data_IF_072399861857
#
_entry.id   IF_072399861857
#
_cell.length_a   1.000
_cell.length_b   1.000
_cell.length_c   1.000
_cell.angle_alpha   90.00
_cell.angle_beta   90.00
_cell.angle_gamma   90.00
#
_symmetry.space_group_name_H-M   'P 1'
#
loop_
_entity.id
_entity.type
_entity.pdbx_description
1 polymer ?
#
# COMPACT_ATOMS: atom_id res chain seq x y z
N UNK A 1 -1.24 28.35 -11.58
CA UNK A 1 0.50 27.93 -11.91
C UNK A 1 0.45 27.31 -11.15
N UNK A 2 0.30 26.49 -9.68
CA UNK A 2 0.61 25.95 -8.76
C UNK A 2 -0.22 24.35 -8.46
N UNK A 3 -0.25 24.00 -9.56
CA UNK A 3 -1.06 22.68 -9.43
C UNK A 3 -0.20 21.52 -9.62
N UNK A 4 1.38 21.81 -10.61
CA UNK A 4 2.27 20.53 -10.95
C UNK A 4 3.37 19.81 -10.34
N UNK A 5 3.56 20.54 -8.80
CA UNK A 5 4.38 20.02 -8.26
C UNK A 5 4.04 18.58 -7.50
N UNK A 6 3.26 18.16 -7.85
CA UNK A 6 3.16 16.80 -6.74
C UNK A 6 3.46 16.15 -7.23
N UNK A 7 3.76 16.03 -8.97
CA UNK A 7 3.99 14.63 -9.13
C UNK A 7 5.16 14.51 -9.44
N UNK A 8 6.35 15.09 -8.98
CA UNK A 8 7.96 14.57 -8.73
C UNK A 8 8.45 13.91 -7.62
N UNK A 9 9.38 12.92 -7.63
CA UNK A 9 10.36 12.84 -6.63
C UNK A 9 11.47 13.17 -6.73
N UNK A 10 12.12 14.23 -5.84
CA UNK A 10 13.22 15.14 -5.78
C UNK A 10 14.59 14.11 -5.85
N UNK A 11 15.42 13.84 -6.01
CA UNK A 11 17.01 13.36 -5.39
C UNK A 11 17.79 14.28 -5.09
N UNK A 12 18.24 14.79 -4.16
CA UNK A 12 19.37 15.55 -3.92
C UNK A 12 20.63 14.67 -3.93
N UNK A 13 21.53 15.57 -4.49
CA UNK A 13 23.05 14.69 -4.68
C UNK A 13 24.03 15.92 -4.86
N UNK A 14 25.37 15.47 -4.74
CA UNK A 14 26.23 16.26 -4.79
C UNK A 14 27.19 16.22 -5.96
N UNK A 15 27.69 17.19 -6.94
CA UNK A 15 28.41 16.46 -7.66
C UNK A 15 29.84 16.48 -7.29
N UNK A 16 30.75 16.15 -8.80
CA UNK A 16 32.48 15.87 -8.19
C UNK A 16 33.34 17.28 -7.79
N UNK A 17 32.42 18.39 -7.76
CA UNK A 17 33.05 20.09 -7.63
C UNK A 17 32.06 20.47 -6.57
N UNK A 18 31.64 19.65 -5.55
CA UNK A 18 30.91 20.17 -4.10
C UNK A 18 29.95 20.97 -4.72
N UNK A 19 29.19 20.95 -5.78
CA UNK A 19 27.91 21.63 -5.99
C UNK A 19 26.76 20.68 -5.80
N UNK A 20 25.77 21.19 -4.96
CA UNK A 20 24.46 20.81 -4.72
C UNK A 20 23.30 20.40 -6.38
N UNK A 21 23.14 19.09 -6.50
CA UNK A 21 22.13 18.88 -7.98
C UNK A 21 20.59 18.50 -7.35
N UNK A 22 19.99 19.52 -7.91
CA UNK A 22 18.31 18.30 -7.92
C UNK A 22 17.84 17.28 -8.98
N UNK A 23 18.05 16.29 -9.05
CA UNK A 23 17.48 15.45 -9.99
C UNK A 23 15.60 14.95 -9.85
N UNK A 24 15.20 16.09 -10.60
CA UNK A 24 13.30 15.85 -10.86
C UNK A 24 13.21 14.70 -11.43
N UNK A 25 12.56 13.03 -10.79
CA UNK A 25 11.94 12.14 -11.62
C UNK A 25 10.38 11.83 -11.61
N UNK A 26 10.23 12.10 -12.93
CA UNK A 26 8.12 12.38 -12.92
C UNK A 26 7.77 10.84 -12.26
N UNK A 27 7.24 11.27 -11.19
CA UNK A 27 6.59 10.06 -10.68
C UNK A 27 5.21 9.43 -11.84
N UNK A 28 5.60 8.41 -12.41
CA UNK A 28 4.91 7.78 -13.46
C UNK A 28 3.62 7.33 -12.93
N UNK A 29 2.97 7.00 -13.29
CA UNK A 29 1.44 6.42 -13.22
C UNK A 29 1.78 4.99 -12.47
N UNK A 30 2.76 3.97 -13.24
CA UNK A 30 3.72 2.60 -13.11
C UNK A 30 3.85 2.75 -11.78
N UNK A 31 4.83 3.83 -11.34
CA UNK A 31 5.31 4.16 -9.57
C UNK A 31 4.48 4.16 -8.49
N UNK A 32 3.39 5.09 -8.93
CA UNK A 32 2.11 4.82 -8.14
C UNK A 32 1.17 3.84 -7.92
N UNK A 33 1.11 2.66 -9.21
CA UNK A 33 0.58 1.64 -8.88
C UNK A 33 1.27 0.77 -8.34
N UNK A 34 2.64 0.65 -8.41
CA UNK A 34 3.72 -0.27 -7.45
C UNK A 34 3.51 0.23 -6.27
N UNK A 35 3.57 1.66 -5.90
CA UNK A 35 3.35 1.83 -4.37
C UNK A 35 2.21 1.67 -3.54
N UNK A 36 0.99 1.55 -4.38
CA UNK A 36 -0.30 1.30 -3.85
C UNK A 36 -0.15 0.03 -3.72
N UNK A 37 0.10 -1.36 -4.49
CA UNK A 37 0.22 -2.21 -4.63
C UNK A 37 0.91 -2.89 -2.68
N UNK A 38 2.32 -2.16 -3.15
CA UNK A 38 3.12 -2.56 -2.09
C UNK A 38 2.91 -1.91 -0.69
N UNK A 39 2.18 -0.60 -0.43
CA UNK A 39 1.29 -0.37 0.72
C UNK A 39 0.19 -1.27 1.26
N UNK A 40 -0.93 -2.09 0.28
CA UNK A 40 -1.58 -3.24 0.23
C UNK A 40 -1.18 -4.30 0.97
N UNK A 41 0.02 -4.64 0.59
CA UNK A 41 0.46 -5.79 0.86
C UNK A 41 1.19 -5.84 2.36
N UNK A 42 1.92 -4.99 2.19
CA UNK A 42 2.33 -4.63 3.84
C UNK A 42 1.46 -4.55 4.63
N UNK A 43 0.24 -3.62 4.48
CA UNK A 43 -0.56 -3.48 5.42
C UNK A 43 -1.46 -4.94 5.62
N UNK A 44 -1.48 -6.09 4.40
CA UNK A 44 -2.40 -6.85 4.42
C UNK A 44 -1.58 -8.11 5.24
N UNK A 45 -0.15 -7.91 5.17
CA UNK A 45 0.48 -8.98 5.56
C UNK A 45 0.94 -8.91 7.22
N UNK A 46 0.13 -7.28 7.91
CA UNK A 46 0.50 -7.25 9.54
C UNK A 46 -0.88 -7.29 9.71
N UNK A 47 -2.09 -7.23 8.72
CA UNK A 47 -3.53 -7.69 9.03
C UNK A 47 -3.32 -9.36 9.62
N UNK A 48 -3.15 -10.12 8.81
CA UNK A 48 -2.70 -11.34 8.85
C UNK A 48 -1.96 -12.01 10.61
N UNK A 49 -1.04 -11.32 10.48
CA UNK A 49 0.06 -11.31 11.71
C UNK A 49 -0.77 -11.26 12.57
N UNK A 50 -1.81 -10.12 12.71
CA UNK A 50 -2.43 -9.56 14.32
C UNK A 50 -3.32 -11.29 13.99
N UNK A 51 -4.09 -11.29 13.03
CA UNK A 51 -5.50 -12.29 13.15
C UNK A 51 -4.63 -13.78 14.01
N UNK A 52 -3.34 -13.76 13.39
CA UNK A 52 -2.91 -15.09 13.96
C UNK A 52 -2.19 -14.71 15.47
N UNK A 53 -2.13 -14.13 15.75
CA UNK A 53 -1.85 -13.85 17.42
C UNK A 53 -2.84 -13.72 18.28
N UNK A 54 -3.97 -13.06 17.85
CA UNK A 54 -5.11 -12.98 18.59
C UNK A 54 -5.66 -14.40 18.71
N UNK A 55 -5.35 -15.36 18.25
CA UNK A 55 -6.38 -17.17 18.35
C UNK A 55 -7.80 -16.48 18.27
N UNK A 56 -8.21 -15.41 17.74
CA UNK A 56 -9.77 -15.07 17.75
C UNK A 56 -9.94 -15.62 16.03
N UNK A 57 -9.31 -16.24 15.44
CA UNK A 57 -9.36 -16.04 14.00
C UNK A 57 -10.75 -16.69 13.42
N UNK A 58 -11.33 -15.97 12.75
CA UNK A 58 -13.22 -16.05 12.12
C UNK A 58 -12.27 -16.49 11.06
N UNK A 59 -11.73 -18.24 10.39
CA UNK A 59 -10.92 -18.74 9.69
C UNK A 59 -11.22 -18.01 8.25
N UNK A 60 -12.17 -17.67 8.35
CA UNK A 60 -13.07 -17.02 6.71
C UNK A 60 -12.29 -15.03 7.00
N UNK A 61 -12.07 -14.57 7.86
CA UNK A 61 -10.90 -13.36 7.70
C UNK A 61 -9.68 -13.45 7.15
N UNK A 62 -8.85 -14.63 7.83
CA UNK A 62 -7.36 -15.34 7.49
C UNK A 62 -7.73 -15.19 6.16
N UNK A 63 -8.61 -16.52 5.68
CA UNK A 63 -8.85 -16.94 4.54
C UNK A 63 -8.11 -15.56 3.03
N UNK A 64 -9.47 -14.65 3.64
CA UNK A 64 -9.63 -13.66 2.83
C UNK A 64 -8.43 -12.49 2.46
N UNK A 65 -7.88 -12.54 3.84
CA UNK A 65 -6.60 -12.05 3.75
C UNK A 65 -5.43 -12.39 2.63
N UNK A 66 -5.20 -13.75 2.98
CA UNK A 66 -4.35 -14.74 2.53
C UNK A 66 -4.39 -14.39 0.63
N UNK A 67 -5.77 -14.67 0.56
CA UNK A 67 -6.13 -14.39 -0.78
C UNK A 67 -5.49 -12.91 -1.82
N UNK A 68 -6.07 -12.31 -0.69
CA UNK A 68 -6.06 -10.59 -0.92
C UNK A 68 -4.11 -10.56 -1.45
N UNK A 69 -3.68 -11.14 0.12
CA UNK A 69 -1.93 -10.94 -0.39
C UNK A 69 -1.49 -11.50 -1.56
N UNK A 70 -2.27 -13.15 -1.83
CA UNK A 70 -1.57 -13.42 -3.38
C UNK A 70 -1.97 -12.90 -4.73
N UNK A 71 -3.20 -11.99 -4.50
CA UNK A 71 -3.75 -11.70 -5.84
C UNK A 71 -2.87 -10.13 -6.32
N UNK A 72 -2.53 -9.36 -4.89
CA UNK A 72 -1.42 -8.53 -4.98
C UNK A 72 -0.19 -8.50 -5.38
N UNK A 73 0.11 -10.10 -4.60
CA UNK A 73 1.83 -10.29 -5.75
C UNK A 73 1.71 -10.80 -7.11
N UNK A 74 0.59 -11.50 -7.53
CA UNK A 74 -0.12 -11.64 -8.88
C UNK A 74 0.13 -9.98 -9.80
N UNK A 75 -0.70 -8.95 -8.92
CA UNK A 75 -0.56 -7.55 -9.41
C UNK A 75 0.53 -7.02 -9.44
N UNK A 76 1.71 -7.16 -8.67
CA UNK A 76 3.04 -6.26 -9.07
C UNK A 76 3.61 -6.86 -10.24
N UNK A 77 3.59 -8.14 -10.69
CA UNK A 77 4.03 -8.86 -11.86
C UNK A 77 3.25 -8.92 -13.45
N UNK A 78 1.71 -8.82 -12.91
CA UNK A 78 0.99 -8.53 -14.45
C UNK A 78 1.21 -6.58 -14.41
N UNK A 79 0.86 -5.95 -15.48
CA UNK A 79 0.41 -4.80 -15.59
C UNK A 79 -1.15 -5.07 -15.85
N UNK A 80 -2.00 -4.42 -15.16
CA UNK A 80 -3.27 -4.30 -15.36
C UNK A 80 -4.36 -3.33 -13.90
N UNK A 81 -5.20 -3.08 -14.34
CA UNK A 81 -6.24 -2.56 -13.20
C UNK A 81 -5.68 -2.75 -12.17
N UNK A 82 -6.12 -2.11 -10.83
CA UNK A 82 -5.62 -2.67 -9.20
C UNK A 82 -7.34 -2.12 -8.60
N UNK A 83 -7.96 -1.71 -9.20
CA UNK A 83 -9.24 -0.83 -8.90
C UNK A 83 -10.22 -1.93 -7.83
N UNK A 84 -9.80 -2.97 -8.36
CA UNK A 84 -10.90 -4.11 -7.67
C UNK A 84 -10.07 -4.89 -6.11
N UNK A 85 -8.62 -4.72 -6.66
CA UNK A 85 -7.43 -5.01 -5.20
C UNK A 85 -7.85 -3.97 -4.03
N UNK A 86 -8.12 -2.90 -5.03
CA UNK A 86 -7.96 -1.74 -3.63
C UNK A 86 -9.09 -1.43 -3.05
N UNK A 87 -10.39 -1.53 -4.06
CA UNK A 87 -11.75 -2.25 -3.23
C UNK A 87 -11.40 -3.50 -2.35
N UNK A 88 -11.36 -4.55 -2.62
CA UNK A 88 -11.07 -5.67 -1.92
C UNK A 88 -9.88 -5.02 -0.35
N UNK A 89 -9.55 -4.44 -0.65
CA UNK A 89 -8.78 -4.12 0.89
C UNK A 89 -9.30 -3.53 1.73
N UNK A 90 -9.91 -2.55 1.30
CA UNK A 90 -11.10 -1.41 1.56
C UNK A 90 -11.88 -1.95 2.67
N UNK A 91 -12.72 -3.27 1.76
CA UNK A 91 -13.63 -3.40 2.57
C UNK A 91 -13.06 -4.79 3.79
N UNK A 92 -12.13 -5.59 3.20
CA UNK A 92 -11.54 -6.03 4.13
C UNK A 92 -11.19 -5.36 5.32
N UNK A 93 -10.62 -4.17 5.04
CA UNK A 93 -10.70 -3.20 6.48
C UNK A 93 -11.77 -3.05 7.03
N UNK A 94 -12.53 -2.76 6.65
CA UNK A 94 -13.93 -2.67 6.81
C UNK A 94 -14.44 -3.75 7.86
N UNK A 95 -14.65 -4.55 7.45
CA UNK A 95 -14.68 -6.50 8.01
C UNK A 95 -13.63 -6.25 9.64
N UNK A 96 -12.85 -6.13 9.16
CA UNK A 96 -11.52 -6.55 10.23
C UNK A 96 -11.40 -5.62 11.77
N UNK A 97 -12.05 -4.12 11.19
CA UNK A 97 -12.79 -3.23 12.34
C UNK A 97 -13.42 -3.32 12.91
N UNK A 98 -15.03 -3.95 12.32
CA UNK A 98 -16.00 -4.43 12.96
C UNK A 98 -16.13 -5.41 13.74
N UNK A 99 -15.12 -6.31 13.42
CA UNK A 99 -15.22 -7.52 14.24
C UNK A 99 -14.31 -7.11 16.00
N UNK A 100 -13.78 -5.89 16.03
CA UNK A 100 -12.84 -4.93 16.88
C UNK A 100 -11.43 -6.09 16.99
N UNK A 101 -11.08 -6.64 16.31
CA UNK A 101 -9.68 -7.14 16.00
C UNK A 101 -8.44 -6.11 16.12
N UNK A 102 -8.46 -5.30 15.64
CA UNK A 102 -7.71 -4.12 15.01
C UNK A 102 -7.87 -2.61 15.42
N UNK A 103 -8.04 -2.54 16.74
CA UNK A 103 -8.05 -1.45 17.55
C UNK A 103 -6.61 -0.34 17.72
N UNK A 104 -5.68 -1.44 17.51
CA UNK A 104 -4.18 -0.64 17.19
C UNK A 104 -3.89 -0.05 16.01
N UNK A 105 -4.37 -0.65 14.38
CA UNK A 105 -4.13 -0.13 13.47
C UNK A 105 -4.22 1.11 13.25
N UNK A 106 -2.97 2.28 13.21
CA UNK A 106 -3.24 3.46 13.14
C UNK A 106 -3.02 3.62 11.74
N UNK A 107 -4.55 4.46 11.05
CA UNK A 107 -4.67 4.61 9.48
C UNK A 107 -5.37 5.41 8.72
N UNK A 108 -4.27 6.15 10.00
CA UNK A 108 -4.65 8.25 9.58
C UNK A 108 -3.32 8.28 8.27
N UNK A 109 -2.68 7.31 7.83
CA UNK A 109 -1.39 7.29 6.34
C UNK A 109 -2.12 7.45 5.30
N UNK A 110 -3.46 6.71 5.08
CA UNK A 110 -3.71 6.83 3.94
C UNK A 110 -4.77 8.01 2.91
N UNK A 111 -3.89 8.59 2.46
CA UNK A 111 -4.66 9.71 1.72
C UNK A 111 -4.94 9.40 0.48
N UNK A 112 -6.05 9.36 -0.14
CA UNK A 112 -6.96 9.41 -0.86
C UNK A 112 -5.56 10.38 -2.29
#
# INVERSE_FOLDING_TARGET
MYDKMANFHVVQTTNEVGEKRYIEIPKSSSNLRREKLDFILKKSQSMLNNCLKIQKTNDDLSYDIVNLIDRVRQSLYRKGDIEEIVEDFRDLKKRAKSKGSMSSFDLTKWKD
#
